data_IF_337696552011
#
_entry.id   IF_337696552011
#
_cell.length_a   1.000
_cell.length_b   1.000
_cell.length_c   1.000
_cell.angle_alpha   90.00
_cell.angle_beta   90.00
_cell.angle_gamma   90.00
#
_symmetry.space_group_name_H-M   'P 1'
#
loop_
_entity.id
_entity.type
_entity.pdbx_description
1 polymer ?
#
# COMPACT_ATOMS: atom_id res chain seq x y z
N UNK A 1 19.48 1.47 -19.52
CA UNK A 1 19.67 2.49 -18.32
C UNK A 1 19.13 1.51 -17.16
N UNK A 2 20.40 1.81 -16.30
CA UNK A 2 20.66 0.98 -15.08
C UNK A 2 19.45 1.63 -14.28
N UNK A 3 18.75 0.19 -13.89
CA UNK A 3 17.61 0.43 -12.31
C UNK A 3 19.01 0.62 -11.48
N UNK A 4 18.23 2.07 -11.00
CA UNK A 4 19.41 2.55 -9.45
C UNK A 4 18.16 1.78 -8.41
N UNK A 5 18.94 0.62 -8.24
CA UNK A 5 19.28 -0.23 -6.95
C UNK A 5 18.11 0.88 -6.24
N UNK A 6 16.67 0.70 -5.53
CA UNK A 6 16.00 1.44 -4.59
C UNK A 6 16.63 1.25 -3.52
N UNK A 7 17.43 2.25 -3.10
CA UNK A 7 18.26 2.88 -2.23
C UNK A 7 17.70 1.40 -0.53
N UNK A 8 18.67 1.02 -0.24
CA UNK A 8 18.36 -0.25 0.60
C UNK A 8 18.00 0.50 2.31
N UNK A 9 18.34 1.78 2.60
CA UNK A 9 18.10 2.45 3.58
C UNK A 9 16.37 3.29 3.51
N UNK A 10 16.20 3.60 2.07
CA UNK A 10 14.90 4.32 2.22
C UNK A 10 13.47 3.25 2.02
N UNK A 11 14.13 1.87 2.00
CA UNK A 11 12.86 0.85 2.07
C UNK A 11 12.87 0.56 3.54
N UNK A 12 13.97 0.82 4.12
CA UNK A 12 14.33 0.54 5.53
C UNK A 12 12.88 1.34 6.61
N UNK A 13 13.29 2.84 5.85
CA UNK A 13 12.67 3.70 6.47
C UNK A 13 11.37 3.48 6.61
N UNK A 14 10.84 3.05 5.36
CA UNK A 14 9.43 3.13 5.01
C UNK A 14 8.92 1.56 5.52
N UNK A 15 9.61 0.40 5.93
CA UNK A 15 9.19 -0.42 6.77
C UNK A 15 9.37 -0.16 8.14
N UNK A 16 10.45 0.82 8.76
CA UNK A 16 9.86 1.24 9.86
C UNK A 16 8.28 1.83 10.00
N UNK A 17 8.28 3.18 9.30
CA UNK A 17 6.94 3.60 9.34
C UNK A 17 5.93 2.98 9.74
N UNK A 18 5.65 1.89 8.60
CA UNK A 18 4.95 0.79 8.54
C UNK A 18 4.92 -0.36 10.14
N UNK A 19 5.83 -0.77 10.60
CA UNK A 19 6.29 -1.00 11.57
C UNK A 19 5.18 -0.50 13.24
N UNK A 20 5.61 0.72 13.16
CA UNK A 20 4.83 1.57 13.93
C UNK A 20 3.42 1.52 14.04
N UNK A 21 2.71 2.10 12.78
CA UNK A 21 1.89 1.45 12.73
C UNK A 21 1.16 0.45 13.04
N UNK A 22 1.48 -1.14 12.50
CA UNK A 22 1.23 -1.93 12.97
C UNK A 22 1.18 -2.44 14.21
N UNK A 23 2.61 -1.75 14.79
CA UNK A 23 2.14 -2.16 16.58
C UNK A 23 1.25 -1.44 17.10
N UNK A 24 0.80 -0.11 16.92
CA UNK A 24 0.14 0.77 17.14
C UNK A 24 -0.95 0.00 16.89
N UNK A 25 -1.74 -0.37 16.01
CA UNK A 25 -2.89 -1.11 15.74
C UNK A 25 -2.74 -3.01 16.78
N UNK A 26 -1.70 -3.37 16.56
CA UNK A 26 -1.87 -4.54 17.47
C UNK A 26 -1.98 -4.10 19.14
N UNK A 27 -1.78 -2.59 19.65
CA UNK A 27 -1.71 -2.82 20.67
C UNK A 27 -3.23 -1.69 20.98
N UNK A 28 -4.19 -1.48 19.58
CA UNK A 28 -5.47 -0.74 20.08
C UNK A 28 -6.75 -1.69 19.19
N UNK A 29 -6.66 -2.66 18.73
CA UNK A 29 -7.31 -3.16 18.14
C UNK A 29 -8.41 -4.16 19.20
N UNK A 30 -9.68 -4.51 19.06
CA UNK A 30 -10.39 -5.44 20.24
C UNK A 30 -9.70 -6.55 19.99
N UNK A 31 -10.17 -7.32 21.24
CA UNK A 31 -9.48 -8.37 21.07
C UNK A 31 -10.16 -9.63 19.97
N UNK A 32 -8.66 -10.46 19.32
CA UNK A 32 -9.37 -10.66 18.41
C UNK A 32 -8.33 -11.96 17.74
N UNK A 33 -8.62 -12.78 17.28
CA UNK A 33 -7.32 -14.38 16.41
C UNK A 33 -6.75 -13.79 15.52
N UNK A 34 -5.54 -14.33 15.59
CA UNK A 34 -4.29 -13.92 14.31
C UNK A 34 -5.02 -13.72 13.21
N UNK A 35 -6.31 -15.13 12.75
CA UNK A 35 -6.93 -15.07 11.78
C UNK A 35 -8.04 -14.09 11.29
N UNK A 36 -8.43 -13.41 12.34
CA UNK A 36 -9.34 -12.51 12.16
C UNK A 36 -8.50 -10.95 12.13
N UNK A 37 -7.23 -10.81 12.61
CA UNK A 37 -6.35 -9.77 12.41
C UNK A 37 -5.86 -9.74 11.10
N UNK A 38 -4.99 -10.53 10.66
CA UNK A 38 -5.18 -10.82 8.95
C UNK A 38 -6.23 -10.25 7.69
N UNK A 39 -7.65 -10.99 8.45
CA UNK A 39 -8.60 -10.74 7.51
C UNK A 39 -9.00 -9.34 7.56
N UNK A 40 -9.36 -8.99 8.86
CA UNK A 40 -9.18 -7.18 8.94
C UNK A 40 -8.36 -6.28 8.18
N UNK A 41 -7.07 -6.47 8.18
CA UNK A 41 -6.23 -5.72 7.69
C UNK A 41 -6.12 -6.08 6.26
N UNK A 42 -6.18 -7.14 5.68
CA UNK A 42 -6.91 -7.16 4.75
C UNK A 42 -8.39 -6.67 3.94
N UNK A 43 -9.29 -6.72 4.71
CA UNK A 43 -10.38 -6.02 4.43
C UNK A 43 -10.39 -4.38 4.00
N UNK A 44 -9.25 -3.78 4.90
CA UNK A 44 -9.16 -2.49 5.12
C UNK A 44 -8.79 -1.80 3.78
N UNK A 45 -8.01 -2.90 2.81
CA UNK A 45 -7.66 -2.55 1.50
C UNK A 45 -8.70 -1.94 0.76
N UNK A 46 -9.97 -2.59 0.89
CA UNK A 46 -10.99 -2.28 0.02
C UNK A 46 -11.66 -1.29 0.75
N UNK A 47 -11.50 -0.71 1.88
CA UNK A 47 -12.24 0.36 2.41
C UNK A 47 -11.37 1.76 1.48
N UNK A 48 -9.81 1.34 2.02
CA UNK A 48 -8.94 2.72 1.49
C UNK A 48 -9.53 2.77 -0.47
N UNK A 49 -9.63 2.13 -0.85
CA UNK A 49 -9.82 2.10 -2.52
C UNK A 49 -11.28 2.39 -3.05
N UNK A 50 -12.15 2.07 -1.59
CA UNK A 50 -13.40 3.09 -1.95
C UNK A 50 -13.07 4.53 -2.04
N UNK A 51 -12.29 5.03 -0.72
CA UNK A 51 -12.02 6.62 -0.92
C UNK A 51 -11.31 6.50 -2.17
N UNK A 52 -10.27 6.22 -2.03
CA UNK A 52 -9.98 6.43 -3.96
C UNK A 52 -11.29 6.96 -4.70
N UNK A 53 -12.12 5.36 -4.87
CA UNK A 53 -12.76 5.80 -6.09
C UNK A 53 -14.00 7.18 -5.15
N UNK A 54 -14.06 7.33 -4.60
CA UNK A 54 -14.57 8.67 -4.34
C UNK A 54 -14.01 9.94 -4.26
N UNK A 55 -12.84 9.86 -4.11
CA UNK A 55 -12.15 11.20 -4.53
C UNK A 55 -11.81 11.70 -5.79
N UNK A 56 -11.77 10.28 -6.45
CA UNK A 56 -11.76 10.39 -8.25
C UNK A 56 -13.15 10.76 -8.94
N UNK A 57 -14.03 10.31 -8.26
CA UNK A 57 -15.56 11.08 -8.81
C UNK A 57 -15.73 12.07 -8.48
N UNK A 58 -14.98 12.39 -6.83
CA UNK A 58 -15.06 14.09 -6.83
C UNK A 58 -14.01 14.96 -7.84
N UNK A 59 -12.94 14.68 -7.60
CA UNK A 59 -12.27 15.15 -8.86
C UNK A 59 -12.66 15.34 -10.36
N UNK A 60 -13.35 14.54 -10.87
CA UNK A 60 -13.82 14.46 -11.88
C UNK A 60 -15.68 15.36 -12.71
N UNK A 61 -15.87 15.32 -10.97
CA UNK A 61 -17.53 15.85 -11.35
C UNK A 61 -18.18 14.44 -12.15
N UNK A 62 -17.50 13.16 -11.93
CA UNK A 62 -18.71 11.94 -12.91
C UNK A 62 -19.73 11.89 -11.99
N UNK A 63 -19.85 12.15 -10.51
CA UNK A 63 -21.17 11.61 -9.84
C UNK A 63 -21.96 13.18 -9.94
N UNK A 64 -22.98 13.39 -10.97
CA UNK A 64 -23.85 14.41 -10.81
C UNK A 64 -24.46 15.03 -9.71
N UNK A 65 -24.81 13.70 -8.56
CA UNK A 65 -25.48 14.24 -7.38
C UNK A 65 -24.34 14.83 -6.55
N UNK A 66 -23.22 14.54 -6.23
CA UNK A 66 -22.21 15.34 -5.67
C UNK A 66 -21.05 16.24 -5.74
N UNK A 67 -20.89 16.83 -7.12
CA UNK A 67 -20.65 17.95 -7.63
C UNK A 67 -18.95 17.63 -7.51
N UNK A 68 -18.47 18.97 -7.91
CA UNK A 68 -16.58 18.66 -8.28
C UNK A 68 -16.10 19.06 -6.19
N UNK A 69 -16.12 17.99 -5.72
CA UNK A 69 -15.95 17.71 -4.16
C UNK A 69 -14.73 17.52 -3.72
N UNK A 70 -14.06 17.54 -4.83
CA UNK A 70 -12.59 16.65 -4.29
C UNK A 70 -11.32 17.63 -5.34
N UNK A 71 -10.18 17.21 -5.35
CA UNK A 71 -9.07 17.56 -6.51
C UNK A 71 -8.22 16.23 -6.52
N UNK A 72 -7.23 16.12 -7.50
CA UNK A 72 -6.14 15.13 -7.77
C UNK A 72 -5.26 14.88 -6.61
N UNK A 73 -4.96 16.13 -5.75
CA UNK A 73 -4.39 15.90 -4.51
C UNK A 73 -4.99 15.05 -3.62
N UNK A 74 -6.06 15.04 -3.53
CA UNK A 74 -6.89 14.08 -2.87
C UNK A 74 -6.64 12.73 -3.03
N UNK A 75 -6.68 12.73 -4.36
CA UNK A 75 -6.79 11.06 -5.35
C UNK A 75 -5.31 10.61 -4.92
N UNK A 76 -4.09 11.28 -4.75
CA UNK A 76 -3.14 10.98 -4.47
C UNK A 76 -3.02 10.79 -3.29
N UNK A 77 -3.29 11.52 -2.17
CA UNK A 77 -3.34 11.37 -0.67
C UNK A 77 -4.23 9.87 -0.45
N UNK A 78 -5.85 9.61 -0.68
CA UNK A 78 -5.89 7.77 -0.46
C UNK A 78 -5.05 6.70 -1.39
N UNK A 79 -4.74 6.98 -2.76
CA UNK A 79 -3.80 6.43 -3.15
C UNK A 79 -2.21 6.05 -2.33
N UNK A 80 -2.09 7.10 -1.17
CA UNK A 80 -0.67 6.64 -0.48
C UNK A 80 -1.51 5.74 0.75
N UNK A 81 -2.38 6.12 0.86
CA UNK A 81 -3.48 5.66 2.45
C UNK A 81 -3.73 3.91 1.49
N UNK A 82 -3.95 3.67 0.41
CA UNK A 82 -4.08 2.43 -0.01
C UNK A 82 -2.79 1.64 0.00
N UNK A 83 -1.83 2.44 -0.28
CA UNK A 83 -0.63 1.90 -0.07
C UNK A 83 0.46 1.51 0.78
N UNK A 84 0.04 2.12 1.84
CA UNK A 84 0.28 1.66 3.65
C UNK A 84 -0.77 0.57 3.73
N UNK A 85 -1.89 1.10 3.96
CA UNK A 85 -2.13 -0.20 4.28
C UNK A 85 -2.48 -1.88 3.81
N UNK A 86 -1.80 -1.82 2.63
CA UNK A 86 -1.38 -2.84 2.00
C UNK A 86 0.16 -3.22 2.75
N UNK A 87 0.80 -2.30 3.07
CA UNK A 87 2.21 -2.62 3.59
C UNK A 87 1.87 -2.99 5.14
N UNK A 88 1.19 -2.60 6.00
CA UNK A 88 0.85 -3.30 6.79
C UNK A 88 0.07 -4.53 6.79
N UNK A 89 -0.71 -4.72 6.10
CA UNK A 89 -1.37 -6.29 5.72
C UNK A 89 -0.06 -7.25 5.48
N UNK A 90 1.08 -6.76 4.91
CA UNK A 90 2.15 -7.46 3.87
C UNK A 90 2.90 -7.76 5.36
N UNK A 91 2.91 -6.79 6.23
CA UNK A 91 3.63 -6.71 7.37
C UNK A 91 3.29 -7.61 8.27
N UNK A 92 1.84 -8.12 8.55
CA UNK A 92 0.88 -8.88 9.34
C UNK A 92 1.57 -10.11 8.73
N UNK A 93 1.12 -10.68 7.54
CA UNK A 93 1.20 -11.77 7.34
C UNK A 93 2.96 -12.16 7.14
N UNK A 94 3.55 -11.62 6.55
CA UNK A 94 5.25 -11.96 6.45
C UNK A 94 6.20 -11.70 7.90
N UNK A 95 6.87 -12.62 7.71
CA UNK A 95 7.93 -12.57 9.15
C UNK A 95 8.79 -11.94 8.59
N UNK A 96 9.05 -11.17 7.29
CA UNK A 96 9.60 -10.29 6.49
C UNK A 96 9.38 -9.43 5.72
N UNK A 97 8.44 -8.59 5.81
CA UNK A 97 7.84 -8.10 5.04
C UNK A 97 8.49 -7.24 4.07
N UNK A 98 9.07 -6.76 4.16
CA UNK A 98 10.34 -5.57 3.67
C UNK A 98 11.33 -6.54 2.30
N UNK A 99 11.91 -7.48 2.99
CA UNK A 99 12.35 -8.35 2.33
C UNK A 99 11.67 -9.47 1.03
N UNK A 100 10.13 -9.59 1.35
CA UNK A 100 8.76 -9.78 0.67
C UNK A 100 8.57 -8.99 -0.68
N UNK A 101 8.63 -8.00 0.12
CA UNK A 101 8.17 -6.62 -0.76
C UNK A 101 9.43 -6.31 -1.94
N UNK A 102 11.06 -6.43 -1.32
CA UNK A 102 11.67 -5.88 -2.54
C UNK A 102 12.10 -7.07 -2.83
N UNK A 103 12.12 -8.29 -3.12
CA UNK A 103 11.90 -9.57 -3.98
C UNK A 103 11.00 -9.57 -5.29
N UNK A 104 9.58 -9.03 -4.57
CA UNK A 104 8.76 -9.00 -5.47
C UNK A 104 9.00 -7.87 -6.40
N UNK A 105 9.55 -6.70 -5.99
CA UNK A 105 9.29 -5.59 -6.74
C UNK A 105 10.41 -5.79 -7.82
N UNK A 106 11.76 -6.12 -7.39
CA UNK A 106 12.96 -6.91 -8.28
C UNK A 106 12.45 -7.31 -9.21
N UNK A 107 11.65 -8.86 -8.98
CA UNK A 107 10.90 -9.64 -9.80
C UNK A 107 10.28 -8.54 -11.12
N UNK A 108 9.54 -8.00 -10.41
CA UNK A 108 8.62 -7.35 -11.99
C UNK A 108 9.33 -6.13 -12.46
N UNK A 109 10.52 -5.94 -11.91
CA UNK A 109 11.23 -5.29 -13.13
C UNK A 109 12.33 -6.13 -13.56
N UNK A 110 13.21 -6.42 -13.28
CA UNK A 110 13.49 -7.71 -13.98
C UNK A 110 12.69 -8.09 -15.70
N UNK A 111 11.54 -8.56 -15.42
CA UNK A 111 10.54 -8.87 -15.96
C UNK A 111 10.36 -7.41 -17.44
N UNK A 112 10.82 -6.76 -17.08
CA UNK A 112 10.74 -5.21 -18.13
C UNK A 112 12.02 -5.11 -19.07
N UNK A 113 12.86 -5.96 -18.62
CA UNK A 113 14.09 -6.01 -19.34
C UNK A 113 14.00 -6.87 -19.87
N UNK A 114 14.51 -6.63 -21.76
CA UNK A 114 14.50 -8.28 -22.33
C UNK A 114 15.62 -9.06 -21.70
N UNK A 115 15.60 -10.30 -21.95
CA UNK A 115 16.91 -10.93 -21.81
C UNK A 115 17.81 -10.69 -22.65
N UNK A 116 19.04 -10.32 -22.58
CA UNK A 116 20.14 -10.10 -23.46
C UNK A 116 20.31 -11.30 -24.64
N UNK A 117 20.06 -10.91 -25.86
CA UNK A 117 20.01 -12.05 -27.01
C UNK A 117 21.58 -11.88 -26.72
N UNK A 118 21.86 -12.81 -26.24
CA UNK A 118 23.68 -13.69 -26.82
C UNK A 118 23.51 -14.11 -28.09
#
# INVERSE_FOLDING_TARGET
>A
MNGENLRPEAHAELFDGVNVIRTWLDNNAPEQTDSERVMMRVLKISEELGEVSEAVHGATGANPRKGESHTWADVEKELADVAVTALVALATVSPDARKSFDARLQTLVMRLTPPEVR
#
